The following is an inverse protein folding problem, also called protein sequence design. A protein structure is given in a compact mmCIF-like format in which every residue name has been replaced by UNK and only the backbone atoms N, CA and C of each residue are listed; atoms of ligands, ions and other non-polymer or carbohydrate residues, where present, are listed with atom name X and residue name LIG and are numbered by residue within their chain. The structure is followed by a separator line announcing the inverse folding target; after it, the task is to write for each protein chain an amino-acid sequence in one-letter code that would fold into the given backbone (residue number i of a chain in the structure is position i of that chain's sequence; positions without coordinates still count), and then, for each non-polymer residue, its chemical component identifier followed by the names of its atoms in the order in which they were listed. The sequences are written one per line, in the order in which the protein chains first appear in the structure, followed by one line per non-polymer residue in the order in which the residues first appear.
data_IF_589489620842
#
_entry.id   IF_589489620842
#
_cell.length_a   1.000
_cell.length_b   1.000
_cell.length_c   1.000
_cell.angle_alpha   90.00
_cell.angle_beta   90.00
_cell.angle_gamma   90.00
#
_symmetry.space_group_name_H-M   'P 1'
#
loop_
_entity.id
_entity.type
_entity.pdbx_description
1 polymer ?
#
# COMPACT_ATOMS: atom_id res chain seq x y z
N UNK A 1 40.67 -60.48 3.07
CA UNK A 1 40.66 -59.42 3.75
C UNK A 1 40.30 -58.13 2.67
N UNK A 2 39.31 -57.52 2.85
CA UNK A 2 38.99 -56.74 4.11
C UNK A 2 36.92 -56.77 3.42
N UNK A 3 36.63 -56.24 4.08
CA UNK A 3 35.12 -55.77 4.31
C UNK A 3 35.42 -54.53 4.35
N UNK A 4 34.19 -53.56 4.28
CA UNK A 4 33.70 -52.54 4.75
C UNK A 4 32.75 -51.87 3.22
N UNK A 5 31.71 -50.76 3.59
CA UNK A 5 30.48 -51.15 4.51
C UNK A 5 29.49 -50.14 4.05
N UNK A 6 28.01 -50.49 3.54
CA UNK A 6 27.28 -49.73 2.96
C UNK A 6 27.06 -48.64 3.99
N UNK A 7 26.94 -47.27 2.86
CA UNK A 7 25.63 -46.37 3.68
C UNK A 7 25.26 -46.04 2.93
N UNK A 8 23.99 -45.83 3.03
CA UNK A 8 22.08 -45.62 2.63
C UNK A 8 22.24 -44.36 3.00
N UNK A 9 22.07 -43.41 2.72
CA UNK A 9 21.41 -42.32 2.90
C UNK A 9 20.25 -41.72 1.78
N UNK A 10 18.88 -42.32 2.35
CA UNK A 10 17.72 -42.35 1.78
C UNK A 10 17.69 -40.59 1.66
N UNK A 11 16.95 -39.82 0.44
CA UNK A 11 16.54 -38.72 0.02
C UNK A 11 15.23 -38.80 0.49
N UNK A 12 14.88 -38.30 0.98
CA UNK A 12 13.36 -38.50 1.29
C UNK A 12 12.27 -37.54 0.20
N UNK A 13 11.65 -38.18 -0.08
CA UNK A 13 10.38 -37.71 -0.79
C UNK A 13 9.97 -36.12 -0.56
N UNK A 14 10.34 -35.36 -1.17
CA UNK A 14 9.28 -33.88 -1.15
C UNK A 14 8.12 -33.85 -2.02
N UNK A 15 7.06 -35.03 -1.49
CA UNK A 15 5.80 -34.34 -2.13
C UNK A 15 5.25 -33.34 -2.31
N UNK A 16 5.11 -32.52 -2.90
CA UNK A 16 3.54 -32.19 -3.35
C UNK A 16 3.13 -30.96 -1.99
N UNK A 17 3.46 -29.86 -2.10
CA UNK A 17 2.82 -29.21 -1.07
C UNK A 17 2.35 -27.68 -2.48
N UNK A 18 1.93 -28.20 -3.76
CA UNK A 18 1.07 -27.32 -4.39
C UNK A 18 -0.09 -26.55 -3.49
N UNK A 19 0.24 -25.49 -3.04
CA UNK A 19 -1.41 -24.86 -2.40
C UNK A 19 -2.20 -24.68 -3.69
N UNK A 20 -3.15 -25.29 -4.00
CA UNK A 20 -4.33 -24.84 -5.12
C UNK A 20 -5.00 -23.77 -4.61
N UNK A 21 -4.73 -22.23 -5.50
CA UNK A 21 -5.23 -21.06 -5.34
C UNK A 21 -6.77 -21.79 -5.96
N UNK A 22 -7.67 -22.38 -4.69
CA UNK A 22 -9.02 -22.21 -4.92
C UNK A 22 -9.86 -20.93 -4.76
N UNK A 23 -9.69 -19.67 -5.32
CA UNK A 23 -10.58 -19.06 -5.16
C UNK A 23 -11.59 -18.63 -6.45
N UNK A 24 -12.70 -19.32 -6.06
CA UNK A 24 -13.35 -18.52 -7.15
C UNK A 24 -13.68 -17.64 -7.53
N UNK A 25 -13.78 -17.10 -9.31
CA UNK A 25 -14.21 -15.41 -9.37
C UNK A 25 -15.65 -15.23 -9.08
N UNK A 26 -15.16 -14.52 -8.39
CA UNK A 26 -16.61 -14.10 -8.00
C UNK A 26 -17.39 -13.07 -8.98
N UNK A 27 -18.99 -13.82 -9.35
CA UNK A 27 -19.30 -12.70 -10.52
C UNK A 27 -19.96 -11.88 -10.29
N UNK A 28 -19.06 -10.86 -11.37
CA UNK A 28 -19.71 -9.33 -11.29
C UNK A 28 -20.83 -8.86 -11.39
N UNK A 29 -21.27 -8.28 -9.91
CA UNK A 29 -22.98 -7.51 -10.30
C UNK A 29 -23.60 -7.31 -8.61
N UNK A 30 -22.36 -7.56 -7.56
CA UNK A 30 -22.93 -7.17 -6.48
C UNK A 30 -21.99 -5.89 -5.77
N UNK A 31 -22.85 -4.72 -5.36
CA UNK A 31 -22.02 -3.86 -4.41
C UNK A 31 -20.85 -4.51 -3.98
N UNK A 32 -19.28 -3.97 -4.34
CA UNK A 32 -18.21 -3.94 -3.50
C UNK A 32 -18.41 -3.55 -2.12
N UNK A 33 -18.63 -5.04 -1.15
CA UNK A 33 -18.87 -5.10 0.17
C UNK A 33 -17.62 -4.85 0.99
N UNK A 34 -17.25 -3.96 1.92
CA UNK A 34 -15.98 -4.08 2.64
C UNK A 34 -15.85 -6.04 3.03
N UNK A 35 -14.89 -6.31 2.57
CA UNK A 35 -14.19 -7.93 2.94
C UNK A 35 -13.94 -8.14 4.51
N UNK A 36 -13.16 -7.65 4.87
CA UNK A 36 -12.27 -7.18 6.52
C UNK A 36 -11.05 -6.62 6.48
N UNK A 37 -11.65 -5.74 7.80
CA UNK A 37 -10.53 -5.07 8.05
C UNK A 37 -9.02 -5.32 8.43
N UNK A 38 -8.13 -5.36 8.00
CA UNK A 38 -6.54 -5.54 7.74
C UNK A 38 -6.04 -5.15 8.96
N UNK A 39 -5.79 -6.02 9.89
CA UNK A 39 -5.07 -5.95 11.28
C UNK A 39 -3.82 -5.85 11.16
N UNK A 40 -3.53 -4.38 12.39
CA UNK A 40 -1.74 -3.79 12.06
C UNK A 40 -0.70 -5.11 12.20
N UNK A 41 -1.27 -6.49 12.60
CA UNK A 41 -0.67 -7.60 12.92
C UNK A 41 -0.35 -8.71 11.62
N UNK A 42 -1.03 -7.95 10.10
CA UNK A 42 -1.21 -8.81 9.09
C UNK A 42 0.05 -7.69 8.20
N UNK A 43 0.80 -6.51 9.01
CA UNK A 43 1.43 -5.83 8.09
C UNK A 43 2.83 -5.94 8.76
N UNK A 44 4.37 -6.27 7.76
CA UNK A 44 5.36 -6.25 7.80
C UNK A 44 6.01 -4.91 8.23
N UNK A 45 6.83 -4.32 8.91
CA UNK A 45 7.18 -2.85 9.00
C UNK A 45 8.65 -3.23 8.75
N UNK A 46 9.27 -2.52 8.07
CA UNK A 46 10.29 -2.36 7.14
C UNK A 46 11.01 -1.19 6.88
N UNK A 47 12.26 -0.43 7.05
CA UNK A 47 12.69 0.59 6.57
C UNK A 47 14.61 0.35 5.66
N UNK A 48 14.69 1.80 5.06
CA UNK A 48 16.22 1.37 4.73
C UNK A 48 16.61 2.14 5.10
N UNK A 49 16.49 3.23 6.21
CA UNK A 49 16.88 3.91 7.45
C UNK A 49 16.44 3.79 8.94
N UNK A 50 16.58 4.99 9.31
CA UNK A 50 16.22 5.77 10.70
C UNK A 50 14.81 5.85 11.05
N UNK A 51 14.13 5.78 9.45
CA UNK A 51 12.38 6.05 9.98
C UNK A 51 12.44 4.44 10.51
N UNK A 52 11.43 4.55 11.52
CA UNK A 52 11.20 2.74 12.28
C UNK A 52 9.55 3.00 11.87
N UNK A 53 8.45 2.72 10.66
CA UNK A 53 7.46 2.07 11.24
C UNK A 53 7.41 1.23 12.55
N UNK A 54 6.13 1.68 13.51
CA UNK A 54 5.68 0.93 14.85
C UNK A 54 4.37 0.55 14.76
N UNK A 55 3.77 0.17 15.56
CA UNK A 55 2.44 -0.41 16.05
C UNK A 55 2.05 0.58 16.86
N UNK A 56 0.91 1.61 16.68
CA UNK A 56 0.31 2.46 17.76
C UNK A 56 -0.38 1.51 19.18
N UNK A 57 0.56 1.92 19.97
CA UNK A 57 -0.38 1.39 21.39
C UNK A 57 -1.36 1.07 21.73
N UNK A 58 -2.39 0.62 22.20
CA UNK A 58 -3.31 0.56 22.62
C UNK A 58 -4.36 1.09 21.41
N UNK A 59 -4.13 1.06 19.85
CA UNK A 59 -5.03 0.52 18.74
C UNK A 59 -4.29 0.02 17.72
N UNK A 60 -5.66 -0.35 16.94
CA UNK A 60 -5.10 -0.77 15.63
C UNK A 60 -4.72 -0.25 14.19
N UNK A 61 -3.61 0.62 14.71
CA UNK A 61 -2.99 1.91 13.65
C UNK A 61 -1.32 1.42 13.32
N UNK A 62 -0.97 1.84 13.06
CA UNK A 62 0.22 1.63 11.88
C UNK A 62 1.10 3.56 12.10
N UNK A 63 1.94 3.64 11.96
CA UNK A 63 2.84 4.80 12.34
C UNK A 63 4.04 4.76 11.26
N UNK A 64 3.79 5.48 10.30
CA UNK A 64 4.86 5.51 8.89
C UNK A 64 5.58 6.37 9.26
N UNK A 65 6.86 6.96 9.98
CA UNK A 65 7.30 8.23 10.12
C UNK A 65 8.34 8.51 8.96
N UNK A 66 8.64 9.81 8.54
CA UNK A 66 9.39 9.98 7.40
C UNK A 66 10.91 9.52 8.05
N UNK A 67 11.82 9.14 8.17
CA UNK A 67 13.05 9.15 8.35
C UNK A 67 14.31 10.22 7.44
N UNK A 68 15.22 10.64 7.73
CA UNK A 68 15.81 11.58 7.68
C UNK A 68 17.39 11.37 6.81
N UNK A 69 17.57 10.36 6.15
CA UNK A 69 18.94 10.40 5.48
C UNK A 69 17.94 9.61 3.81
N UNK A 70 19.40 10.25 3.23
CA UNK A 70 19.38 11.07 1.48
C UNK A 70 18.24 9.59 1.00
N UNK A 71 18.07 8.94 1.61
CA UNK A 71 17.08 7.79 0.44
C UNK A 71 16.34 7.06 1.50
N UNK A 72 15.55 7.69 2.29
CA UNK A 72 14.58 7.06 3.35
C UNK A 72 13.27 6.43 2.65
N UNK A 73 13.45 5.20 2.71
CA UNK A 73 11.96 4.55 2.36
C UNK A 73 11.78 3.58 3.68
N UNK A 74 10.46 3.67 4.30
CA UNK A 74 10.31 3.06 5.52
C UNK A 74 8.50 2.69 5.01
N UNK A 75 8.25 1.25 5.13
CA UNK A 75 6.78 1.08 4.81
C UNK A 75 6.29 0.15 6.02
N UNK A 76 4.82 -0.13 5.53
CA UNK A 76 4.07 -1.03 6.46
C UNK A 76 3.84 -1.70 5.14
N UNK A 77 4.16 -2.90 4.98
CA UNK A 77 3.21 -3.87 3.55
C UNK A 77 2.77 -4.91 4.51
N UNK A 78 1.05 -5.34 3.52
CA UNK A 78 0.52 -5.96 4.04
C UNK A 78 1.31 -7.81 3.84
N UNK A 79 1.39 -8.72 4.68
CA UNK A 79 1.80 -9.85 4.91
C UNK A 79 1.56 -11.01 3.52
N UNK A 80 0.49 -10.65 3.52
CA UNK A 80 -0.30 -11.83 2.60
C UNK A 80 -1.45 -10.71 1.54
N UNK A 81 -1.20 -10.07 0.12
CA UNK A 81 -1.87 -9.56 -0.31
C UNK A 81 -3.43 -10.32 0.08
N UNK A 82 -4.21 -9.86 -1.29
CA UNK A 82 -6.10 -10.64 -1.60
C UNK A 82 -6.24 -9.77 -2.56
N UNK A 83 -7.18 -10.44 -3.64
CA UNK A 83 -8.01 -9.88 -4.21
C UNK A 83 -8.62 -8.76 -3.88
N UNK A 84 -8.63 -7.70 -3.92
CA UNK A 84 -9.23 -6.23 -3.76
C UNK A 84 -9.52 -5.37 -5.01
N UNK A 85 -10.86 -4.18 -4.85
CA UNK A 85 -11.50 -3.85 -5.45
C UNK A 85 -10.92 -1.88 -5.56
N UNK A 86 -10.64 -2.22 -3.79
CA UNK A 86 -10.48 -1.18 -2.70
C UNK A 86 -9.60 -1.12 -1.86
N UNK A 87 -9.66 0.14 -1.02
CA UNK A 87 -9.17 0.61 0.19
C UNK A 87 -9.54 1.63 0.98
N UNK A 88 -10.00 1.49 2.04
CA UNK A 88 -10.59 2.45 2.96
C UNK A 88 -9.34 2.64 4.25
N UNK A 89 -9.14 3.64 4.57
CA UNK A 89 -8.26 3.58 6.38
C UNK A 89 -8.75 5.16 6.93
N UNK A 90 -8.57 5.11 7.94
CA UNK A 90 -8.86 6.40 8.78
C UNK A 90 -7.39 6.71 9.23
N UNK A 91 -7.05 8.20 9.05
CA UNK A 91 -5.60 8.16 9.17
C UNK A 91 -5.26 9.96 8.83
N UNK A 92 -3.92 10.13 8.95
CA UNK A 92 -3.76 11.77 8.18
C UNK A 92 -2.33 11.23 7.69
N UNK A 93 -2.19 12.08 6.27
CA UNK A 93 -0.51 12.83 5.90
C UNK A 93 -0.10 13.95 6.93
N UNK A 94 1.02 13.78 7.90
CA UNK A 94 1.26 14.77 8.72
C UNK A 94 2.68 14.91 7.96
N UNK A 95 2.77 16.91 7.83
CA UNK A 95 4.00 17.39 7.33
C UNK A 95 3.94 17.63 5.97
N UNK A 96 4.72 18.38 5.78
CA UNK A 96 5.50 18.86 4.56
C UNK A 96 5.94 20.37 4.53
N UNK A 97 6.21 20.52 3.58
CA UNK A 97 7.33 21.95 3.39
C UNK A 97 8.37 21.69 2.92
N UNK A 98 9.38 21.05 3.68
CA UNK A 98 10.34 21.19 3.86
C UNK A 98 11.12 20.22 2.94
N UNK A 99 10.99 19.09 2.07
CA UNK A 99 11.47 18.70 1.31
C UNK A 99 12.44 19.25 0.04
N UNK A 100 13.37 18.98 -0.58
CA UNK A 100 13.93 19.13 -1.68
C UNK A 100 13.25 19.15 -2.98
N UNK A 101 12.60 17.65 -2.73
CA UNK A 101 12.46 17.12 -4.20
C UNK A 101 10.53 17.02 -4.28
N UNK A 102 9.45 16.85 -5.00
CA UNK A 102 8.66 16.26 -5.49
C UNK A 102 8.71 14.68 -5.09
N UNK A 103 9.26 13.88 -5.29
CA UNK A 103 9.72 12.83 -5.23
C UNK A 103 9.50 12.49 -3.84
N UNK A 104 9.60 13.22 -2.88
CA UNK A 104 9.24 13.05 -1.05
C UNK A 104 8.25 13.23 -1.21
N UNK A 105 7.61 11.99 -0.41
CA UNK A 105 6.39 11.68 -0.62
C UNK A 105 5.79 10.70 0.59
N UNK A 106 4.43 10.97 1.10
CA UNK A 106 4.01 9.96 1.79
C UNK A 106 2.92 8.96 1.17
N UNK A 107 2.75 7.83 0.79
CA UNK A 107 1.66 6.98 0.35
C UNK A 107 1.00 6.44 0.83
N UNK A 108 -0.55 5.77 0.86
CA UNK A 108 -1.00 4.54 1.43
C UNK A 108 -2.04 4.34 0.01
N UNK A 109 -1.75 3.11 -0.34
CA UNK A 109 -2.11 2.24 -1.45
C UNK A 109 -2.37 1.09 -1.57
N UNK A 110 -3.01 0.47 -2.29
CA UNK A 110 -2.46 -0.73 -3.01
C UNK A 110 -1.84 -0.95 -3.69
N UNK A 111 -1.22 -2.16 -3.94
CA UNK A 111 -0.35 -2.65 -5.08
C UNK A 111 -0.30 -3.41 -5.50
N UNK A 112 -0.20 -4.51 -6.69
CA UNK A 112 -0.32 -6.00 -7.15
C UNK A 112 1.26 -6.75 -7.41
N UNK A 113 1.95 -5.48 -6.91
CA UNK A 113 3.42 -5.72 -7.74
C UNK A 113 4.43 -5.47 -6.42
N UNK A 114 4.74 -5.65 -5.02
CA UNK A 114 5.45 -5.46 -4.10
C UNK A 114 6.89 -5.67 -3.85
N UNK A 115 7.53 -5.72 -5.29
CA UNK A 115 8.75 -6.78 -5.77
C UNK A 115 9.75 -5.23 -6.19
N UNK A 116 8.59 -5.20 -7.13
CA UNK A 116 9.27 -4.07 -8.30
C UNK A 116 8.52 -3.06 -8.46
N UNK A 117 7.54 -2.84 -7.68
CA UNK A 117 6.81 -1.45 -7.57
C UNK A 117 6.04 -0.68 -8.68
N UNK A 118 6.48 -1.60 -9.78
CA UNK A 118 6.16 -1.16 -11.12
C UNK A 118 4.10 -1.62 -11.73
N UNK A 119 3.96 -2.11 -10.56
CA UNK A 119 2.73 -2.61 -10.85
C UNK A 119 1.55 -1.58 -11.18
N UNK A 120 -0.19 -2.46 -10.98
CA UNK A 120 -1.39 -1.81 -10.81
C UNK A 120 -0.93 -0.70 -9.62
N UNK A 121 -0.78 0.42 -9.01
CA UNK A 121 -1.42 0.78 -7.73
C UNK A 121 -2.55 1.66 -7.80
N UNK A 122 -3.41 2.24 -6.92
CA UNK A 122 -4.22 3.27 -6.36
C UNK A 122 -4.05 3.60 -4.47
N UNK A 123 -4.51 4.61 -4.83
CA UNK A 123 -4.20 5.63 -3.47
C UNK A 123 -4.12 6.54 -3.43
N UNK A 124 -3.44 6.86 -1.93
CA UNK A 124 -3.59 8.54 -1.97
C UNK A 124 -1.64 8.74 -1.63
N UNK A 125 -1.86 9.55 -1.84
CA UNK A 125 -0.29 10.49 -1.94
C UNK A 125 0.08 11.57 -1.41
N UNK A 126 0.45 12.09 -1.11
CA UNK A 126 1.16 13.40 0.01
C UNK A 126 2.56 13.63 -0.52
N UNK A 127 2.82 14.94 -1.51
CA UNK A 127 4.17 15.55 -1.86
C UNK A 127 4.56 16.30 -0.61
N UNK A 128 5.33 16.39 -0.05
CA UNK A 128 6.42 16.76 1.07
C UNK A 128 6.98 18.13 0.80
N UNK A 129 7.33 18.38 -0.98
CA UNK A 129 8.09 19.89 -1.19
C UNK A 129 6.67 20.65 -1.29
N UNK A 130 5.91 20.51 -1.36
CA UNK A 130 4.31 21.54 -1.84
C UNK A 130 3.23 20.99 -0.80
N UNK A 131 3.67 20.00 0.30
CA UNK A 131 2.64 19.66 1.07
C UNK A 131 0.99 19.06 0.96
N UNK A 132 0.96 18.96 -0.75
CA UNK A 132 0.01 18.52 -1.80
C UNK A 132 -0.35 17.20 -1.49
N UNK A 133 -1.99 16.84 -1.25
CA UNK A 133 -2.53 15.79 -1.02
C UNK A 133 -3.59 15.48 -2.48
N UNK A 134 -3.32 14.12 -2.72
CA UNK A 134 -3.51 13.84 -4.39
C UNK A 134 -3.93 12.11 -4.06
N UNK A 135 -5.13 12.34 -4.69
CA UNK A 135 -5.59 10.60 -5.27
C UNK A 135 -4.74 10.35 -6.54
N UNK A 136 -4.07 9.05 -6.39
CA UNK A 136 -3.24 8.97 -7.86
C UNK A 136 -3.39 7.31 -8.34
N UNK A 137 -3.19 7.08 -9.58
CA UNK A 137 -2.84 5.63 -10.50
C UNK A 137 -1.84 5.19 -11.00
N UNK A 138 -1.35 4.44 -10.94
CA UNK A 138 -0.07 3.85 -11.43
C UNK A 138 -0.55 2.45 -12.30
N UNK A 139 -0.11 2.63 -13.52
CA UNK A 139 -0.33 1.11 -14.35
C UNK A 139 -0.15 1.37 -15.35
N UNK A 140 0.66 0.13 -16.37
CA UNK A 140 1.17 0.39 -17.71
C UNK A 140 2.46 1.49 -18.12
N UNK A 141 3.19 1.79 -17.03
CA UNK A 141 4.17 2.61 -16.79
C UNK A 141 3.64 4.39 -16.81
N UNK A 142 2.35 4.23 -16.94
CA UNK A 142 1.48 5.68 -16.27
C UNK A 142 1.16 6.01 -15.06
N UNK A 143 1.42 7.35 -14.72
CA UNK A 143 1.32 7.82 -13.24
C UNK A 143 0.22 8.81 -13.63
N UNK A 144 -0.62 8.70 -12.95
CA UNK A 144 -1.99 9.70 -13.07
C UNK A 144 -2.83 10.20 -11.26
N UNK A 145 -2.58 11.18 -11.50
CA UNK A 145 -3.08 11.99 -10.08
C UNK A 145 -4.21 13.25 -10.11
N UNK A 146 -4.81 13.54 -9.08
CA UNK A 146 -5.37 14.68 -8.58
C UNK A 146 -5.68 14.87 -7.66
N UNK A 147 -5.14 16.60 -7.67
CA UNK A 147 -5.19 16.94 -6.17
C UNK A 147 -6.59 17.30 -5.54
N UNK A 148 -6.42 17.02 -4.14
CA UNK A 148 -7.68 16.09 -3.22
C UNK A 148 -7.68 17.77 -2.21
N UNK A 149 -6.44 18.25 -1.58
CA UNK A 149 -6.39 18.94 -0.76
C UNK A 149 -4.66 19.68 -0.63
N UNK A 150 -4.56 20.90 -0.54
CA UNK A 150 -3.21 21.46 0.21
C UNK A 150 -2.86 22.04 1.65
N UNK A 151 -1.95 21.97 2.25
CA UNK A 151 -2.05 22.09 3.20
C UNK A 151 -2.86 21.41 4.45
N UNK A 152 -3.09 20.05 3.84
CA UNK A 152 -3.92 18.97 4.94
C UNK A 152 -3.31 18.07 5.96
N UNK A 153 -3.04 17.92 6.87
CA UNK A 153 -2.64 17.44 7.82
C UNK A 153 -3.94 16.42 8.88
N UNK A 154 -5.04 16.91 8.32
CA UNK A 154 -5.80 16.45 9.34
C UNK A 154 -6.14 15.08 9.73
N UNK A 155 -6.76 14.65 10.44
CA UNK A 155 -7.24 13.22 10.54
C UNK A 155 -8.96 13.22 9.15
N UNK A 156 -8.54 12.13 8.19
CA UNK A 156 -9.56 11.91 7.19
C UNK A 156 -9.97 10.09 7.54
N UNK A 157 -11.15 10.09 6.72
CA UNK A 157 -11.75 8.67 6.29
C UNK A 157 -11.35 8.52 4.44
N UNK A 158 -10.35 8.09 4.38
CA UNK A 158 -9.70 7.65 2.95
C UNK A 158 -10.18 6.74 2.08
N UNK A 159 -10.69 7.11 0.83
CA UNK A 159 -11.34 5.61 0.21
C UNK A 159 -11.27 5.63 -1.03
N UNK A 160 -10.44 4.81 -1.46
CA UNK A 160 -10.60 4.56 -3.26
C UNK A 160 -11.23 3.39 -3.60
N UNK A 161 -11.85 3.50 -5.06
CA UNK A 161 -12.92 1.85 -5.16
C UNK A 161 -12.62 2.10 -6.79
N UNK A 162 -12.48 0.40 -7.49
CA UNK A 162 -12.19 0.61 -8.82
C UNK A 162 -13.58 0.13 -9.21
N UNK A 163 -14.55 0.40 -10.25
CA UNK A 163 -15.73 0.25 -10.70
C UNK A 163 -15.69 -0.85 -11.34
N UNK A 164 -16.83 -1.82 -11.03
CA UNK A 164 -16.84 -3.03 -11.58
C UNK A 164 -17.46 -3.10 -12.86
N UNK A 165 -18.14 -1.82 -13.36
CA UNK A 165 -18.25 -1.79 -14.68
C UNK A 165 -17.64 -1.15 -15.23
N UNK A 166 -16.15 -0.87 -15.43
CA UNK A 166 -15.14 0.24 -15.72
C UNK A 166 -13.79 -0.26 -14.91
N UNK A 167 -13.08 -1.37 -15.47
CA UNK A 167 -11.72 -2.02 -14.63
C UNK A 167 -10.64 -1.13 -14.58
N UNK A 168 -11.12 0.14 -15.32
CA UNK A 168 -9.69 1.37 -15.60
C UNK A 168 -10.02 2.46 -14.56
N UNK A 169 -11.06 2.57 -14.01
CA UNK A 169 -11.78 3.73 -13.47
C UNK A 169 -11.77 3.61 -11.96
N UNK A 170 -11.63 4.41 -11.09
CA UNK A 170 -11.08 4.70 -9.93
C UNK A 170 -12.30 5.62 -9.08
N UNK A 171 -12.43 5.36 -8.25
CA UNK A 171 -13.50 6.44 -7.30
C UNK A 171 -12.72 6.71 -6.47
N UNK A 172 -12.59 8.34 -5.66
CA UNK A 172 -11.92 8.70 -4.89
C UNK A 172 -12.41 9.53 -3.68
N UNK A 173 -13.17 9.19 -2.16
CA UNK A 173 -13.53 9.88 -1.51
C UNK A 173 -12.97 10.44 -0.06
N UNK A 174 -13.38 10.91 0.39
CA UNK A 174 -12.63 11.80 1.44
C UNK A 174 -13.38 12.05 2.86
N UNK A 175 -14.00 11.80 3.95
CA UNK A 175 -14.82 11.76 4.61
C UNK A 175 -16.31 11.04 4.33
N UNK A 176 -16.25 10.35 3.31
CA UNK A 176 -17.51 9.69 2.66
C UNK A 176 -18.05 10.58 1.30
N UNK A 177 -17.20 11.97 1.25
CA UNK A 177 -17.81 12.76 0.36
C UNK A 177 -16.82 12.15 -1.03
N UNK A 178 -17.47 12.42 -2.04
CA UNK A 178 -16.97 11.90 -3.36
C UNK A 178 -16.14 12.98 -3.45
N UNK A 179 -14.43 13.27 -4.27
CA UNK A 179 -13.87 13.58 -4.85
C UNK A 179 -13.77 14.04 -6.25
N UNK A 180 -13.45 12.64 -6.84
CA UNK A 180 -13.45 12.83 -8.26
C UNK A 180 -13.19 11.18 -8.41
N UNK A 181 -12.54 10.74 -9.77
CA UNK A 181 -12.76 9.37 -10.74
C UNK A 181 -11.31 9.66 -11.71
N UNK A 182 -10.37 9.09 -11.36
CA UNK A 182 -9.50 8.84 -12.51
C UNK A 182 -9.49 7.57 -13.09
N UNK A 183 -9.07 7.67 -14.35
CA UNK A 183 -9.20 7.01 -15.58
C UNK A 183 -8.20 6.37 -16.03
N UNK A 184 -7.24 5.42 -15.88
CA UNK A 184 -6.14 4.43 -16.72
C UNK A 184 -6.72 3.61 -17.26
N UNK A 185 -6.29 4.14 -18.79
CA UNK A 185 -6.79 2.85 -19.59
C UNK A 185 -5.47 1.54 -20.05
N UNK A 186 -4.47 2.04 -19.18
CA UNK A 186 -2.80 1.03 -18.94
C UNK A 186 -2.75 0.09 -18.10
N UNK A 187 -4.12 0.00 -17.04
CA UNK A 187 -3.89 -0.45 -16.14
C UNK A 187 -5.28 -1.18 -15.92
N UNK A 188 -5.59 -2.03 -15.00
CA UNK A 188 -6.85 -2.53 -14.25
C UNK A 188 -6.65 -2.70 -12.65
N UNK A 189 -8.09 -1.82 -12.65
CA UNK A 189 -7.70 -1.84 -10.87
C UNK A 189 -8.65 -3.17 -10.14
N UNK A 190 -9.57 -3.68 -11.03
CA UNK A 190 -10.66 -4.10 -10.18
C UNK A 190 -10.11 -5.82 -9.88
N UNK A 191 -10.36 -5.94 -8.50
CA UNK A 191 -10.41 -7.56 -8.17
C UNK A 191 -9.04 -8.27 -8.31
N UNK A 192 -7.84 -7.58 -8.21
CA UNK A 192 -6.57 -8.07 -8.30
C UNK A 192 -6.08 -8.54 -7.37
N UNK A 193 -5.18 -9.03 -6.95
CA UNK A 193 -4.42 -9.38 -6.06
C UNK A 193 -3.32 -8.60 -5.71
N UNK A 194 -3.88 -7.48 -4.30
CA UNK A 194 -3.15 -6.37 -3.60
C UNK A 194 -2.78 -6.57 -2.37
N UNK A 195 -1.59 -6.22 -2.50
CA UNK A 195 -1.30 -5.81 -1.33
C UNK A 195 -1.56 -4.34 -0.82
N UNK A 196 -2.28 -4.09 0.90
CA UNK A 196 -1.87 -2.88 1.20
C UNK A 196 -0.50 -2.10 1.66
N UNK A 197 -0.42 -1.22 1.69
CA UNK A 197 1.01 -0.09 2.09
C UNK A 197 0.79 1.06 2.45
N UNK A 198 1.30 1.52 3.33
CA UNK A 198 1.75 2.63 3.86
C UNK A 198 3.20 3.30 3.36
N UNK A 199 3.89 3.86 3.12
CA UNK A 199 5.45 3.82 2.95
C UNK A 199 5.40 5.52 2.87
N UNK A 200 6.60 6.14 3.21
CA UNK A 200 7.45 7.21 2.32
C UNK A 200 8.61 7.29 1.78
N UNK A 201 8.95 7.95 1.29
CA UNK A 201 10.08 8.56 0.34
C UNK A 201 10.90 9.72 0.61
N UNK A 202 11.85 9.78 1.08
CA UNK A 202 12.65 10.97 1.57
C UNK A 202 13.62 11.19 0.33
N UNK A 203 13.95 12.45 -0.33
CA UNK A 203 15.18 12.68 -1.10
C UNK A 203 15.80 14.08 -0.50
N UNK A 204 15.77 14.21 0.61
CA UNK A 204 16.48 15.28 1.04
C UNK A 204 16.02 16.87 1.11
N UNK A 205 16.17 17.15 2.36
CA UNK A 205 15.47 18.60 2.69
C UNK A 205 16.67 19.10 4.04
N UNK A 206 15.80 19.80 5.21
CA UNK A 206 15.83 20.17 6.18
C UNK A 206 14.93 18.64 7.25
N UNK A 207 16.17 18.62 8.43
CA UNK A 207 15.72 17.44 8.65
C UNK A 207 13.61 17.11 9.22
N UNK A 208 13.31 15.86 8.76
CA UNK A 208 11.75 16.24 8.59
C UNK A 208 11.51 15.64 10.26
N UNK A 209 11.26 16.57 11.03
CA UNK A 209 10.82 16.60 11.81
C UNK A 209 9.39 16.42 11.68
N UNK A 210 8.51 15.88 12.95
CA UNK A 210 6.65 15.67 12.87
C UNK A 210 6.33 15.03 11.40
N UNK A 211 6.53 14.96 10.18
CA UNK A 211 6.42 14.12 8.80
C UNK A 211 6.60 12.64 9.22
N UNK A 212 5.06 12.20 9.04
CA UNK A 212 4.89 10.83 9.30
C UNK A 212 3.35 10.39 8.43
N UNK A 213 2.63 8.77 8.44
CA UNK A 213 1.88 8.85 8.22
C UNK A 213 1.29 7.97 9.34
N UNK A 214 -0.81 8.28 9.76
CA UNK A 214 -0.57 7.10 10.74
C UNK A 214 -1.97 6.70 9.69
N UNK A 215 -2.22 5.49 9.93
CA UNK A 215 -3.08 4.17 9.25
C UNK A 215 -3.45 3.48 10.58
N UNK A 216 -5.37 3.88 10.26
CA UNK A 216 -6.02 3.13 11.46
C UNK A 216 -7.27 2.64 10.50
N UNK A 217 -7.83 1.49 11.05
CA UNK A 217 -9.02 1.20 10.24
C UNK A 217 -8.73 0.88 9.08
N UNK A 218 -7.79 -0.09 8.72
CA UNK A 218 -7.36 -0.17 7.53
C UNK A 218 -8.37 -1.71 6.88
N UNK A 219 -8.93 -1.03 5.86
CA UNK A 219 -10.21 -2.20 4.97
C UNK A 219 -9.59 -1.85 3.33
N UNK A 220 -10.23 -3.48 3.22
CA UNK A 220 -9.70 -3.99 1.46
C UNK A 220 -11.73 -3.80 1.07
N UNK A 221 -11.61 -4.02 -0.28
CA UNK A 221 -13.03 -3.95 -0.61
C UNK A 221 -12.87 -5.39 -1.80
#
# INVERSE_FOLDING_TARGET
MKKIASVMIALSLCATMSCKKDVAADAGNTPTVARAAVPQSAFNLWGTCNGKPYLISGSNGICVPVGNCSTDIDAAQQNGGQNATGLQFYGCFKGGSNANSSASEQAVFLCDNVTQWNGNEMGFVKTLNDNVLKGYLQGGGQYIYQTISTNDNGYHTFKCQAKSSNVHQVDFYVDGVYKFTLTNNSGSYYNNWYYFVGTNHWYGGSSPTGQQIEMYSMTTF
#
